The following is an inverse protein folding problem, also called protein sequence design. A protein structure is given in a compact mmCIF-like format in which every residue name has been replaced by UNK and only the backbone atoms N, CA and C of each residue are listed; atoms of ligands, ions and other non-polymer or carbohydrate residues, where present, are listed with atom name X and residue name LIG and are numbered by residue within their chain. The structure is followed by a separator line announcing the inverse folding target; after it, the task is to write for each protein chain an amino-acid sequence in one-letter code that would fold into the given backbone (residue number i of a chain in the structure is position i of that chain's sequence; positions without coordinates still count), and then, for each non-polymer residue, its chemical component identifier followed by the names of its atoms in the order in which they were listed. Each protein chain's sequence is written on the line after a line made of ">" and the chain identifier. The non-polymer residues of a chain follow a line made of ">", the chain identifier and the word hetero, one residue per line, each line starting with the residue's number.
data_IF_302331118170
#
_entry.id   IF_302331118170
#
_cell.length_a   1.000
_cell.length_b   1.000
_cell.length_c   1.000
_cell.angle_alpha   90.00
_cell.angle_beta   90.00
_cell.angle_gamma   90.00
#
_symmetry.space_group_name_H-M   'P 1'
#
loop_
_entity.id
_entity.type
_entity.pdbx_description
1 polymer ?
#
# COMPACT_ATOMS: atom_id res chain seq x y z
N UNK A 1 0.84 -0.51 13.88
CA UNK A 1 0.75 0.76 14.12
C UNK A 1 1.94 1.63 13.96
N UNK A 2 2.01 2.86 13.40
CA UNK A 2 2.88 3.89 13.83
C UNK A 2 2.00 5.12 13.58
N UNK A 3 3.05 6.21 13.78
CA UNK A 3 2.37 7.55 13.78
C UNK A 3 3.22 8.28 12.87
N UNK A 4 3.34 8.89 12.11
CA UNK A 4 4.56 9.61 11.10
C UNK A 4 4.22 10.32 11.77
N UNK A 5 5.82 10.82 12.10
CA UNK A 5 6.29 12.28 13.03
C UNK A 5 6.47 13.62 12.29
N UNK A 6 6.35 13.64 10.64
CA UNK A 6 6.13 14.80 9.87
C UNK A 6 4.59 15.44 9.89
N UNK A 7 3.78 14.52 9.68
CA UNK A 7 2.03 15.13 9.33
C UNK A 7 1.61 14.40 10.61
N UNK A 8 1.75 13.65 11.99
CA UNK A 8 1.08 12.96 12.63
C UNK A 8 0.28 12.08 12.28
N UNK A 9 0.12 11.73 11.48
CA UNK A 9 -0.97 10.91 10.57
C UNK A 9 -0.37 9.42 10.96
N UNK A 10 -1.57 9.06 11.47
CA UNK A 10 -1.62 7.25 11.62
C UNK A 10 -1.90 6.18 10.62
N UNK A 11 -0.62 5.19 10.45
CA UNK A 11 -0.43 4.36 9.32
C UNK A 11 -0.74 3.28 10.37
N UNK A 12 -1.93 1.99 9.69
CA UNK A 12 -2.23 0.84 9.72
C UNK A 12 -1.12 -0.10 9.92
N UNK A 13 0.24 -0.19 10.27
CA UNK A 13 1.38 -1.16 9.95
C UNK A 13 2.53 -1.34 11.36
N UNK A 14 3.17 -2.02 10.91
CA UNK A 14 4.35 -2.36 11.73
C UNK A 14 5.85 -2.19 10.75
N UNK A 15 6.28 -1.04 10.99
CA UNK A 15 7.61 -1.66 10.35
C UNK A 15 8.32 -2.75 10.89
N UNK A 16 9.04 -3.62 9.84
CA UNK A 16 9.47 -4.85 9.90
C UNK A 16 8.71 -5.53 10.13
N UNK A 17 7.50 -5.89 9.73
CA UNK A 17 6.36 -6.45 9.20
C UNK A 17 5.88 -6.65 7.89
N UNK A 18 5.40 -7.64 7.49
CA UNK A 18 4.59 -7.58 6.68
C UNK A 18 3.12 -7.40 6.22
N UNK A 19 2.48 -6.40 5.40
CA UNK A 19 1.58 -5.54 5.11
C UNK A 19 0.73 -6.88 4.46
N UNK A 20 1.33 -7.28 3.32
CA UNK A 20 0.80 -7.84 2.07
C UNK A 20 2.29 -9.17 1.70
N UNK A 21 1.89 -10.45 1.79
CA UNK A 21 2.28 -11.46 1.63
C UNK A 21 1.72 -12.66 0.83
N UNK A 22 2.98 -13.26 -0.18
CA UNK A 22 2.48 -14.34 -1.49
C UNK A 22 1.26 -14.07 -2.62
N UNK A 23 1.24 -13.03 -2.64
CA UNK A 23 0.71 -12.12 -4.21
C UNK A 23 1.11 -10.81 -4.39
N UNK A 24 0.78 -11.00 -6.20
CA UNK A 24 1.84 -9.64 -6.38
C UNK A 24 0.05 -9.39 -7.83
N UNK A 25 -1.44 -9.61 -6.93
CA UNK A 25 -2.53 -9.17 -7.98
C UNK A 25 -2.87 -7.89 -6.84
N UNK A 26 -3.36 -7.18 -7.79
CA UNK A 26 -3.87 -5.52 -7.72
C UNK A 26 -5.24 -5.82 -7.07
N UNK A 27 -5.80 -6.60 -6.92
CA UNK A 27 -7.12 -7.08 -6.34
C UNK A 27 -6.82 -7.32 -4.35
N UNK A 28 -5.52 -7.92 -4.30
CA UNK A 28 -5.18 -8.01 -3.06
C UNK A 28 -4.31 -7.03 -2.42
N UNK A 29 -3.06 -6.38 -3.49
CA UNK A 29 -2.52 -5.67 -2.88
C UNK A 29 -2.93 -4.07 -2.56
N UNK A 30 -3.62 -3.51 -3.49
CA UNK A 30 -4.74 -1.92 -3.24
C UNK A 30 -5.09 -2.19 -1.89
N UNK A 31 -6.15 -2.87 -1.82
CA UNK A 31 -6.89 -3.02 -0.44
C UNK A 31 -5.89 -3.26 0.90
N UNK A 32 -5.37 -4.31 0.23
CA UNK A 32 -3.97 -4.26 1.52
C UNK A 32 -3.39 -2.80 2.32
N UNK A 33 -3.43 -2.52 0.83
CA UNK A 33 -1.89 -0.50 0.70
C UNK A 33 -3.03 0.19 1.56
N UNK A 34 -4.31 0.38 0.81
CA UNK A 34 -5.46 1.05 1.29
C UNK A 34 -5.89 1.41 2.61
N UNK A 35 -6.03 0.03 3.27
CA UNK A 35 -5.80 -0.12 4.75
C UNK A 35 -4.99 0.53 5.53
N UNK A 36 -3.58 0.42 5.27
CA UNK A 36 -2.34 0.81 6.02
C UNK A 36 -2.62 2.24 5.85
N UNK A 37 -3.02 3.27 5.24
CA UNK A 37 -3.29 4.71 5.16
C UNK A 37 -5.14 5.22 5.22
N UNK A 38 -5.79 4.29 5.71
CA UNK A 38 -7.00 4.63 6.10
C UNK A 38 -7.50 6.14 6.96
N UNK A 39 -6.46 6.85 8.02
CA UNK A 39 -6.82 7.53 8.76
C UNK A 39 -5.93 8.90 8.33
N UNK A 40 -5.41 8.62 6.85
CA UNK A 40 -4.81 9.87 6.25
C UNK A 40 -5.62 10.69 4.77
N UNK A 41 -5.35 11.78 4.55
CA UNK A 41 -6.23 12.44 3.53
C UNK A 41 -5.57 11.63 2.54
N UNK A 42 -5.02 10.79 1.78
CA UNK A 42 -5.10 10.41 0.57
C UNK A 42 -6.02 9.05 0.35
N UNK A 43 -6.33 8.61 1.45
CA UNK A 43 -7.23 7.47 1.31
C UNK A 43 -8.40 7.94 1.04
N UNK A 44 -9.78 8.87 0.93
CA UNK A 44 -10.44 9.32 0.38
C UNK A 44 -9.99 9.52 -1.67
N UNK A 45 -8.82 9.80 -1.45
CA UNK A 45 -8.37 9.97 -2.91
C UNK A 45 -8.26 8.81 -3.87
N UNK A 46 -7.95 7.96 -3.25
CA UNK A 46 -7.59 6.22 -3.53
C UNK A 46 -8.77 5.56 -3.73
N UNK A 47 -9.72 5.68 -2.41
CA UNK A 47 -11.01 4.89 -2.35
C UNK A 47 -11.82 5.53 -4.02
N UNK A 48 -11.85 6.83 -3.90
CA UNK A 48 -12.44 6.99 -5.24
C UNK A 48 -11.88 6.86 -6.05
N UNK A 49 -11.01 6.60 -6.54
CA UNK A 49 -10.24 6.10 -8.00
C UNK A 49 -10.95 4.37 -8.15
N UNK A 50 -11.14 3.74 -7.12
CA UNK A 50 -11.54 2.27 -6.94
C UNK A 50 -13.13 2.32 -7.87
N UNK A 51 -13.33 1.70 -8.92
CA UNK A 51 -14.81 1.08 -9.56
C UNK A 51 -15.43 0.83 -8.53
N UNK A 52 -16.75 0.96 -7.74
CA UNK A 52 -17.78 0.25 -6.85
C UNK A 52 -17.60 -1.06 -7.43
N UNK A 53 -17.61 -1.68 -8.55
CA UNK A 53 -18.44 -2.68 -9.67
C UNK A 53 -16.85 -3.59 -8.73
N UNK A 54 -15.76 -2.92 -8.91
CA UNK A 54 -14.82 -3.82 -8.55
C UNK A 54 -14.13 -4.09 -6.94
N UNK A 55 -14.69 -3.34 -5.98
CA UNK A 55 -14.62 -3.11 -4.80
C UNK A 55 -15.67 -4.55 -4.62
N UNK A 56 -16.59 -4.84 -5.28
CA UNK A 56 -17.64 -6.09 -4.94
C UNK A 56 -17.62 -7.25 -6.02
N UNK A 57 -16.74 -7.45 -6.76
CA UNK A 57 -16.19 -8.14 -7.42
C UNK A 57 -14.44 -8.01 -7.61
N UNK A 58 -13.92 -9.03 -6.95
CA UNK A 58 -12.41 -9.69 -7.23
C UNK A 58 -11.89 -9.70 -8.35
N UNK A 59 -12.96 -10.52 -9.29
CA UNK A 59 -12.77 -10.76 -10.88
C UNK A 59 -13.08 -10.14 -11.56
N UNK A 60 -12.92 -8.62 -11.10
CA UNK A 60 -13.57 -7.62 -12.42
C UNK A 60 -12.14 -7.15 -12.80
N UNK A 61 -12.22 -7.29 -14.37
CA UNK A 61 -11.68 -6.72 -15.28
C UNK A 61 -11.12 -5.36 -15.03
N UNK A 62 -11.28 -4.81 -13.99
CA UNK A 62 -11.07 -3.21 -13.81
C UNK A 62 -9.09 -3.62 -12.94
N UNK A 63 -9.21 -4.57 -12.38
CA UNK A 63 -8.13 -5.22 -11.36
C UNK A 63 -6.76 -5.22 -12.27
N UNK A 64 -6.83 -5.99 -13.45
CA UNK A 64 -6.57 -6.32 -14.95
C UNK A 64 -6.11 -5.12 -15.81
N UNK A 65 -6.54 -4.06 -15.05
CA UNK A 65 -6.45 -2.74 -16.52
C UNK A 65 -5.29 -1.18 -15.70
N UNK A 66 -5.00 -0.68 -16.50
CA UNK A 66 -3.88 0.43 -16.40
C UNK A 66 -4.12 1.21 -15.64
N UNK A 67 -5.58 1.20 -15.13
CA UNK A 67 -5.84 2.07 -13.77
C UNK A 67 -5.27 1.72 -12.94
N UNK A 68 -5.59 0.43 -12.36
CA UNK A 68 -5.50 -0.72 -11.70
C UNK A 68 -3.93 -0.38 -10.92
N UNK A 69 -3.21 -0.60 -12.10
CA UNK A 69 -1.59 -0.42 -12.03
C UNK A 69 -1.21 0.41 -11.66
N UNK A 70 -1.86 2.22 -12.38
CA UNK A 70 -0.98 3.52 -12.21
C UNK A 70 -1.65 3.58 -10.64
N UNK A 71 -3.15 2.74 -10.08
CA UNK A 71 -3.67 3.46 -8.99
C UNK A 71 -2.54 2.92 -7.86
N UNK A 72 -1.84 1.30 -8.16
CA UNK A 72 -0.87 0.75 -7.57
C UNK A 72 0.44 1.27 -7.01
N UNK A 73 1.18 1.73 -8.37
CA UNK A 73 2.21 2.47 -8.49
C UNK A 73 2.13 4.19 -7.79
N UNK A 74 1.08 4.69 -7.82
CA UNK A 74 0.85 5.57 -6.92
C UNK A 74 0.47 5.65 -5.18
N UNK A 75 -0.19 4.40 -5.25
CA UNK A 75 0.13 3.79 -3.56
C UNK A 75 1.45 3.40 -3.22
N UNK A 76 2.31 2.68 -3.63
CA UNK A 76 3.92 2.49 -3.23
C UNK A 76 4.17 3.87 -2.86
N UNK A 77 4.25 5.21 -3.89
CA UNK A 77 5.19 6.30 -4.05
C UNK A 77 4.29 6.81 -2.16
N UNK A 78 3.17 6.90 -2.08
CA UNK A 78 2.48 7.20 -1.11
C UNK A 78 2.77 6.78 0.23
N UNK A 79 2.83 5.39 0.16
CA UNK A 79 3.41 4.71 1.40
C UNK A 79 4.70 4.97 1.69
N UNK A 80 5.94 5.02 0.62
CA UNK A 80 6.67 5.13 0.92
C UNK A 80 7.79 6.74 1.34
N UNK A 81 6.35 7.56 1.03
CA UNK A 81 6.70 8.72 1.32
C UNK A 81 6.38 8.90 2.81
N UNK A 82 5.41 8.23 3.30
CA UNK A 82 5.44 7.45 4.92
C UNK A 82 6.19 6.67 5.50
N UNK A 83 7.71 6.37 4.55
CA UNK A 83 8.67 5.04 5.84
C UNK A 83 8.89 6.02 6.85
N UNK A 84 9.15 5.48 8.02
CA UNK A 84 10.07 6.21 9.14
C UNK A 84 11.43 6.03 8.62
N UNK A 85 12.24 6.89 9.56
CA UNK A 85 13.66 7.14 9.48
C UNK A 85 14.26 6.00 9.20
N UNK A 86 15.44 5.33 7.99
CA UNK A 86 16.37 4.26 7.75
C UNK A 86 14.95 3.50 7.27
N UNK A 87 13.80 3.58 6.90
CA UNK A 87 13.00 2.66 6.16
C UNK A 87 12.76 2.98 4.79
N UNK A 88 11.89 2.14 4.14
CA UNK A 88 11.60 2.21 2.76
C UNK A 88 10.13 0.92 2.43
N UNK A 89 9.15 1.34 1.97
CA UNK A 89 8.24 1.06 1.78
C UNK A 89 8.14 -0.01 -0.02
N UNK A 90 8.17 -1.20 0.48
CA UNK A 90 8.41 -2.37 -0.59
C UNK A 90 7.91 -3.45 -0.51
N UNK A 91 8.81 -3.98 -1.49
CA UNK A 91 9.23 -5.36 -1.72
C UNK A 91 10.55 -5.65 -0.27
N UNK A 92 10.46 -6.79 0.65
CA UNK A 92 11.62 -7.40 1.09
C UNK A 92 12.40 -8.11 0.60
N UNK A 93 13.85 -7.50 0.47
CA UNK A 93 14.88 -8.00 -0.14
C UNK A 93 15.46 -9.56 -0.16
N UNK A 94 14.64 -10.31 0.21
CA UNK A 94 14.93 -11.86 -0.01
C UNK A 94 13.52 -12.47 -0.29
N UNK A 95 12.22 -11.59 -0.20
CA UNK A 95 10.81 -12.26 -0.90
C UNK A 95 10.62 -10.85 -2.00
N UNK A 96 10.21 -10.87 -3.06
CA UNK A 96 9.31 -10.15 -3.82
C UNK A 96 8.18 -9.89 -3.96
N UNK A 97 7.68 -10.73 -2.84
CA UNK A 97 5.74 -11.08 -2.64
C UNK A 97 5.52 -10.16 -1.45
N UNK A 98 6.57 -10.35 -0.22
CA UNK A 98 6.82 -9.53 1.22
C UNK A 98 6.74 -8.05 1.42
N UNK A 99 5.57 -7.56 0.73
CA UNK A 99 5.45 -6.05 1.13
C UNK A 99 5.27 -5.52 2.62
N UNK A 100 6.31 -4.43 2.94
CA UNK A 100 6.06 -3.76 4.03
C UNK A 100 6.96 -2.82 4.04
N UNK A 101 7.33 -2.64 5.61
CA UNK A 101 8.19 -1.12 5.64
C UNK A 101 8.92 -1.85 5.85
N UNK A 102 10.41 -1.81 5.02
CA UNK A 102 11.28 -2.72 5.58
C UNK A 102 12.45 -1.60 6.10
N UNK A 103 13.65 -2.48 6.32
CA UNK A 103 15.03 -1.12 7.00
C UNK A 103 15.67 -1.50 5.43
N UNK A 104 16.57 0.36 5.50
CA UNK A 104 17.31 0.30 4.28
C UNK A 104 18.35 -0.58 4.99
N UNK A 105 18.97 -1.28 4.20
CA UNK A 105 20.46 -1.99 4.56
C UNK A 105 21.78 -1.04 4.22
N UNK A 106 22.06 -0.23 4.94
CA UNK A 106 23.54 0.74 5.37
C UNK A 106 24.51 0.28 4.47
#
# INVERSE_FOLDING_TARGET
>A
MFIDERTQNRLHAVPGESISHGTMRTQDLIPAFLDVIRDTPEYVQVMNAIPAHAMEDKEADWWNSDDAAGLLESLFDTLDSYSPEGYYFGAHLGDGSDYGFWKMDK
#
